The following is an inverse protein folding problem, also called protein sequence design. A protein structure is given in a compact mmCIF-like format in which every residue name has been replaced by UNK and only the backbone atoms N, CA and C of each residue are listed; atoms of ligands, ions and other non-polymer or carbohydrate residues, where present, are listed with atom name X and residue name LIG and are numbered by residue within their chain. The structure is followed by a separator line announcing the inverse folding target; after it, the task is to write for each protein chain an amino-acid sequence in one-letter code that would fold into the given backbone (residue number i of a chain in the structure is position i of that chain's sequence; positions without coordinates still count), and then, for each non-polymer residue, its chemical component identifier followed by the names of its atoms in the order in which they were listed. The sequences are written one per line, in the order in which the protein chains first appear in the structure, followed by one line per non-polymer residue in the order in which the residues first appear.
data_IF_357030076799
#
_entry.id   IF_357030076799
#
_cell.length_a   1.000
_cell.length_b   1.000
_cell.length_c   1.000
_cell.angle_alpha   90.00
_cell.angle_beta   90.00
_cell.angle_gamma   90.00
#
_symmetry.space_group_name_H-M   'P 1'
#
loop_
_entity.id
_entity.type
_entity.pdbx_description
1 polymer ?
#
# COMPACT_ATOMS: atom_id res chain seq x y z
N UNK A 1 46.37 -55.21 -25.58
CA UNK A 1 46.07 -53.99 -24.69
C UNK A 1 45.30 -53.67 -24.59
N UNK A 2 44.46 -53.93 -23.13
CA UNK A 2 43.03 -53.73 -22.94
C UNK A 2 42.56 -52.11 -22.44
N UNK A 3 41.53 -51.57 -22.73
CA UNK A 3 40.75 -50.41 -22.92
C UNK A 3 40.78 -49.91 -21.49
N UNK A 4 40.86 -48.85 -21.26
CA UNK A 4 40.57 -48.09 -19.83
C UNK A 4 38.86 -47.89 -19.35
N UNK A 5 38.58 -48.43 -18.25
CA UNK A 5 37.59 -48.09 -17.82
C UNK A 5 37.20 -46.51 -17.78
N UNK A 6 36.20 -46.17 -18.21
CA UNK A 6 35.53 -44.92 -17.86
C UNK A 6 35.21 -44.39 -16.08
N UNK A 7 35.82 -43.59 -15.76
CA UNK A 7 35.20 -42.99 -14.12
C UNK A 7 34.10 -41.94 -15.10
N UNK A 8 33.08 -42.56 -14.62
CA UNK A 8 31.82 -41.56 -14.32
C UNK A 8 32.30 -40.37 -12.74
N UNK A 9 31.76 -39.21 -12.95
CA UNK A 9 31.59 -37.71 -11.88
C UNK A 9 30.54 -38.37 -11.65
N UNK A 10 30.24 -38.69 -10.29
CA UNK A 10 29.37 -38.76 -9.49
C UNK A 10 29.00 -36.93 -9.56
N UNK A 11 27.83 -36.47 -9.57
CA UNK A 11 27.02 -35.50 -9.78
C UNK A 11 26.48 -35.52 -8.18
N UNK A 12 27.34 -34.81 -7.21
CA UNK A 12 26.44 -34.43 -5.88
C UNK A 12 25.79 -33.16 -6.22
N UNK A 13 24.21 -33.77 -6.07
CA UNK A 13 23.00 -33.10 -6.06
C UNK A 13 23.16 -31.99 -4.74
N UNK A 14 23.70 -30.99 -4.58
CA UNK A 14 23.30 -30.08 -3.44
C UNK A 14 21.81 -29.81 -3.26
N UNK A 15 21.52 -30.41 -1.84
CA UNK A 15 19.95 -30.04 -1.71
C UNK A 15 20.36 -28.95 -0.83
N UNK A 16 19.74 -28.20 -1.66
CA UNK A 16 19.82 -26.63 -0.91
C UNK A 16 18.50 -26.91 0.29
N UNK A 17 18.51 -26.80 1.23
CA UNK A 17 17.72 -27.01 2.29
C UNK A 17 16.43 -25.63 1.53
N UNK A 18 15.18 -26.03 2.07
CA UNK A 18 14.34 -25.03 1.56
C UNK A 18 14.17 -23.86 2.69
N UNK A 19 14.35 -22.65 2.07
CA UNK A 19 14.26 -21.58 3.01
C UNK A 19 12.84 -21.36 3.70
N UNK A 20 13.11 -22.06 4.93
CA UNK A 20 11.85 -21.68 5.64
C UNK A 20 11.40 -20.14 6.01
N UNK A 21 10.27 -19.48 6.09
CA UNK A 21 10.23 -17.98 6.55
C UNK A 21 10.19 -18.49 8.09
N UNK A 22 10.81 -17.39 8.98
CA UNK A 22 10.41 -17.10 10.25
C UNK A 22 9.20 -16.88 10.39
N UNK A 23 8.43 -17.47 11.33
CA UNK A 23 7.10 -16.88 11.43
C UNK A 23 7.11 -16.63 13.29
N UNK A 24 6.65 -15.05 12.94
CA UNK A 24 6.10 -14.49 14.04
C UNK A 24 4.59 -14.16 14.21
N UNK A 25 4.01 -14.83 15.52
CA UNK A 25 3.04 -14.11 15.67
C UNK A 25 2.91 -13.13 17.09
N UNK A 26 2.40 -12.01 16.78
CA UNK A 26 2.58 -11.01 17.29
C UNK A 26 0.90 -10.36 18.07
N UNK A 27 0.75 -10.41 19.11
CA UNK A 27 -0.19 -9.79 20.42
C UNK A 27 -0.02 -8.63 20.84
N UNK A 28 0.92 -8.02 21.52
CA UNK A 28 1.07 -6.88 21.98
C UNK A 28 2.35 -6.09 21.28
N UNK A 29 2.26 -4.31 21.58
CA UNK A 29 3.60 -3.98 21.29
C UNK A 29 4.95 -4.34 21.57
N UNK A 30 5.02 -4.65 22.69
CA UNK A 30 6.73 -5.36 22.75
C UNK A 30 6.78 -7.01 22.12
N UNK A 31 5.87 -7.69 21.47
CA UNK A 31 6.16 -8.68 20.73
C UNK A 31 6.50 -8.13 19.43
N UNK A 32 5.96 -7.20 18.87
CA UNK A 32 5.79 -6.57 17.45
C UNK A 32 6.96 -5.90 17.50
N UNK A 33 7.61 -5.27 18.09
CA UNK A 33 8.91 -4.55 18.38
C UNK A 33 10.38 -5.82 18.39
N UNK A 34 10.05 -6.69 19.46
CA UNK A 34 10.59 -8.01 19.10
C UNK A 34 11.14 -8.99 18.11
N UNK A 35 10.23 -8.78 17.61
CA UNK A 35 9.60 -9.80 16.05
C UNK A 35 10.68 -8.68 15.27
N UNK A 36 9.94 -7.71 15.07
CA UNK A 36 11.21 -7.19 13.80
C UNK A 36 12.77 -6.73 14.28
N UNK A 37 13.02 -6.77 15.06
CA UNK A 37 14.34 -6.71 16.08
C UNK A 37 14.90 -8.53 15.50
N UNK A 38 14.32 -9.41 15.90
CA UNK A 38 15.01 -10.31 15.25
C UNK A 38 15.08 -10.45 13.19
N UNK A 39 13.61 -10.10 12.81
CA UNK A 39 13.29 -10.11 11.36
C UNK A 39 14.75 -9.19 10.67
N UNK A 40 15.14 -8.43 11.21
CA UNK A 40 16.17 -7.45 10.55
C UNK A 40 17.51 -8.41 10.47
N UNK A 41 17.69 -9.50 11.09
CA UNK A 41 19.36 -9.49 11.73
C UNK A 41 18.98 -11.36 11.56
N UNK A 42 18.28 -12.24 11.57
CA UNK A 42 18.47 -13.48 11.71
C UNK A 42 18.96 -14.25 10.21
N UNK A 43 18.89 -13.98 9.36
CA UNK A 43 19.63 -14.27 7.83
C UNK A 43 18.53 -14.97 7.34
N UNK A 44 17.26 -14.56 7.68
CA UNK A 44 15.82 -15.73 6.84
C UNK A 44 14.91 -14.77 6.57
N UNK A 45 13.94 -15.27 5.58
CA UNK A 45 13.34 -14.35 5.42
C UNK A 45 12.02 -14.44 6.49
N UNK A 46 11.25 -13.37 6.65
CA UNK A 46 10.17 -13.25 7.80
C UNK A 46 8.93 -12.70 7.53
N UNK A 47 7.79 -13.86 8.38
CA UNK A 47 6.81 -13.26 7.99
C UNK A 47 6.02 -12.72 9.38
N UNK A 48 5.94 -12.02 9.79
CA UNK A 48 5.12 -11.56 11.12
C UNK A 48 3.80 -10.71 11.17
N UNK A 49 2.81 -11.83 12.13
CA UNK A 49 1.63 -11.90 11.81
C UNK A 49 1.21 -11.04 13.11
N UNK A 50 0.30 -9.89 12.77
CA UNK A 50 0.10 -8.97 13.73
C UNK A 50 -1.43 -9.60 13.94
N UNK A 51 -1.68 -9.68 15.40
CA UNK A 51 -3.05 -10.45 15.96
C UNK A 51 -3.88 -8.73 15.58
N UNK A 52 -4.75 -9.28 15.49
CA UNK A 52 -6.35 -8.03 15.88
C UNK A 52 -6.16 -7.96 16.94
N UNK A 53 -6.14 -6.16 17.13
CA UNK A 53 -6.12 -5.41 18.70
C UNK A 53 -5.67 -4.20 18.47
N UNK A 54 -5.90 -3.25 19.57
CA UNK A 54 -4.89 -2.01 18.91
C UNK A 54 -4.08 -1.96 20.10
N UNK A 55 -2.41 -2.04 19.30
CA UNK A 55 -1.35 -1.82 19.58
C UNK A 55 -1.07 -0.03 20.19
N UNK A 56 -1.00 0.31 21.15
CA UNK A 56 -0.63 1.70 21.56
C UNK A 56 0.70 2.09 21.75
N UNK A 57 1.75 2.72 20.68
CA UNK A 57 3.46 2.22 20.94
C UNK A 57 3.84 3.44 21.62
N UNK A 58 4.83 2.89 22.89
CA UNK A 58 5.38 3.46 23.54
C UNK A 58 6.81 4.72 22.92
N UNK A 59 6.94 4.15 21.49
CA UNK A 59 7.84 4.20 20.89
C UNK A 59 7.90 4.08 19.34
N UNK A 60 8.74 4.27 18.51
CA UNK A 60 8.53 4.14 16.98
C UNK A 60 9.01 2.62 16.72
N UNK A 61 8.14 2.07 15.91
CA UNK A 61 8.81 0.68 15.73
C UNK A 61 9.58 1.01 14.14
N UNK A 62 11.13 0.52 14.42
CA UNK A 62 12.26 0.03 13.25
C UNK A 62 12.45 -1.37 12.68
N UNK A 63 12.09 -1.19 11.91
CA UNK A 63 12.86 -2.50 10.71
C UNK A 63 14.21 -1.75 10.18
N UNK A 64 15.24 -2.04 9.77
CA UNK A 64 16.44 -1.78 9.65
C UNK A 64 17.39 -2.94 8.96
N UNK A 65 17.57 -3.33 7.92
CA UNK A 65 18.20 -4.43 7.82
C UNK A 65 19.09 -4.06 6.37
N UNK A 66 20.06 -4.96 6.13
CA UNK A 66 20.95 -5.03 5.65
C UNK A 66 21.39 -6.53 4.53
N UNK A 67 20.51 -7.46 4.80
CA UNK A 67 19.68 -8.99 4.55
C UNK A 67 18.90 -8.64 3.14
N UNK A 68 19.27 -9.70 2.33
CA UNK A 68 18.52 -9.83 0.92
C UNK A 68 17.36 -10.67 0.84
N UNK A 69 16.34 -10.97 2.34
CA UNK A 69 15.72 -11.47 2.89
C UNK A 69 14.01 -11.08 2.43
N UNK A 70 13.32 -10.82 2.75
CA UNK A 70 11.93 -10.68 2.58
C UNK A 70 11.33 -10.66 4.20
N UNK A 71 10.72 -9.40 3.94
CA UNK A 71 9.77 -9.30 4.82
C UNK A 71 7.90 -9.13 4.76
N UNK A 72 7.51 -9.80 5.42
CA UNK A 72 5.95 -9.74 5.08
C UNK A 72 5.36 -9.26 6.46
N UNK A 73 4.96 -7.87 6.58
CA UNK A 73 4.13 -7.90 8.22
C UNK A 73 2.64 -7.38 7.73
N UNK A 74 1.97 -8.33 8.20
CA UNK A 74 0.77 -7.99 7.87
C UNK A 74 -0.39 -8.39 8.86
N UNK A 75 -1.67 -7.29 9.16
CA UNK A 75 -2.47 -7.45 9.81
C UNK A 75 -3.22 -8.12 10.32
N UNK A 76 -4.56 -8.38 11.16
CA UNK A 76 -6.15 -9.28 10.75
C UNK A 76 -5.97 -10.36 11.20
N UNK A 77 -4.73 -10.96 11.95
CA UNK A 77 -4.62 -12.40 12.40
C UNK A 77 -5.46 -12.59 13.83
N UNK A 78 -5.34 -13.86 13.73
CA UNK A 78 -6.56 -14.70 14.78
C UNK A 78 -5.67 -14.99 15.72
N UNK A 79 -6.03 -14.87 17.03
CA UNK A 79 -4.62 -15.41 18.58
C UNK A 79 -3.47 -16.19 17.95
N UNK A 80 -4.34 -17.02 16.93
CA UNK A 80 -3.11 -17.94 16.86
C UNK A 80 -2.56 -18.17 15.42
N UNK A 81 -2.55 -17.08 14.98
CA UNK A 81 -1.84 -16.69 14.03
C UNK A 81 -2.48 -17.96 12.55
N UNK A 82 -3.05 -18.10 12.82
CA UNK A 82 -3.82 -19.40 12.25
C UNK A 82 -4.70 -18.84 10.69
N UNK A 83 -5.00 -18.01 10.69
CA UNK A 83 -5.93 -17.33 9.63
C UNK A 83 -5.98 -15.78 9.97
N UNK A 84 -6.02 -15.40 8.73
CA UNK A 84 -6.40 -14.13 8.55
C UNK A 84 -7.83 -13.42 8.93
N UNK A 85 -8.65 -13.45 9.69
CA UNK A 85 -9.48 -13.59 9.72
C UNK A 85 -10.29 -12.69 11.08
N UNK A 86 -9.55 -12.10 11.61
CA UNK A 86 -9.48 -11.15 12.63
C UNK A 86 -10.53 -9.50 12.27
N UNK A 87 -10.78 -9.02 12.98
CA UNK A 87 -11.16 -7.35 13.03
C UNK A 87 -9.32 -6.93 12.56
N UNK A 88 -9.40 -5.20 12.91
CA UNK A 88 -8.41 -4.70 12.45
C UNK A 88 -7.17 -4.63 13.51
N UNK A 89 -6.27 -4.71 12.75
CA UNK A 89 -4.68 -4.64 13.90
C UNK A 89 -4.57 -3.39 13.53
N UNK A 90 -4.73 -2.09 14.37
CA UNK A 90 -4.33 -1.10 14.37
C UNK A 90 -3.25 -0.81 15.00
N UNK A 91 -2.21 -0.19 14.82
CA UNK A 91 -0.87 0.12 15.10
C UNK A 91 -0.63 1.89 15.42
N UNK A 92 -1.20 2.45 16.64
CA UNK A 92 -1.41 3.70 17.05
C UNK A 92 -0.34 4.16 17.67
N UNK A 93 0.05 5.29 17.23
CA UNK A 93 1.58 6.26 17.26
C UNK A 93 0.94 7.05 18.45
N UNK A 94 -0.44 7.45 19.16
CA UNK A 94 -0.44 8.19 20.49
C UNK A 94 -0.53 9.74 19.87
N UNK A 95 -0.19 10.11 18.68
CA UNK A 95 0.61 11.44 18.50
C UNK A 95 1.36 11.99 18.81
N UNK A 96 2.23 10.89 19.19
CA UNK A 96 3.53 11.03 19.51
C UNK A 96 4.76 10.44 18.77
N UNK A 97 4.63 9.36 18.19
CA UNK A 97 5.34 8.58 17.54
C UNK A 97 5.56 8.39 15.92
N UNK A 98 6.13 8.22 15.38
CA UNK A 98 6.11 7.49 13.92
C UNK A 98 5.85 6.36 14.13
N UNK A 99 4.67 5.58 13.41
CA UNK A 99 4.65 4.67 13.64
C UNK A 99 5.63 3.14 13.21
N UNK A 100 5.85 3.24 11.83
CA UNK A 100 6.84 2.73 11.40
C UNK A 100 7.74 3.32 10.59
N UNK A 101 9.39 3.04 10.64
CA UNK A 101 10.34 2.68 9.83
C UNK A 101 10.76 1.43 9.38
N UNK A 102 10.62 1.41 7.82
CA UNK A 102 11.53 0.34 7.35
C UNK A 102 12.57 1.31 6.65
N UNK A 103 13.65 0.51 6.53
CA UNK A 103 14.92 0.58 6.00
C UNK A 103 15.38 -0.77 5.45
N UNK A 104 15.73 -0.47 4.38
CA UNK A 104 17.15 -1.82 3.70
C UNK A 104 17.85 -1.08 2.51
N UNK A 105 19.01 -1.66 2.44
CA UNK A 105 20.06 -1.08 1.63
C UNK A 105 20.09 -2.96 0.89
N UNK A 106 19.20 -3.38 1.38
CA UNK A 106 19.48 -4.80 0.39
C UNK A 106 18.02 -4.87 -0.67
N UNK A 107 18.16 -6.23 -1.35
CA UNK A 107 17.38 -6.17 -2.59
C UNK A 107 15.99 -7.16 -2.07
N UNK A 108 15.67 -7.40 -1.06
CA UNK A 108 14.64 -8.34 -0.54
C UNK A 108 13.67 -7.95 -0.08
N UNK A 109 12.65 -8.73 -0.20
CA UNK A 109 11.15 -8.01 -0.74
C UNK A 109 10.41 -7.65 0.77
N UNK A 110 9.74 -6.46 0.56
CA UNK A 110 9.05 -5.84 2.07
C UNK A 110 7.33 -6.01 0.98
N UNK A 111 6.64 -6.42 1.78
CA UNK A 111 4.99 -6.38 1.80
C UNK A 111 4.77 -5.53 3.34
N UNK A 112 3.63 -5.13 3.34
CA UNK A 112 3.27 -4.25 4.09
C UNK A 112 1.61 -3.90 3.89
N UNK A 113 0.72 -5.31 4.84
CA UNK A 113 -0.85 -5.56 4.49
C UNK A 113 -1.55 -5.40 5.39
N UNK A 114 -2.93 -4.86 5.01
CA UNK A 114 -4.26 -5.65 6.11
C UNK A 114 -3.62 -4.50 7.65
N UNK A 115 -3.16 -3.33 7.92
CA UNK A 115 -2.99 -3.18 8.95
C UNK A 115 -3.29 -1.53 8.89
N UNK A 116 -3.75 -1.07 10.23
CA UNK A 116 -4.29 0.22 10.27
C UNK A 116 -3.61 0.95 11.14
N UNK A 117 -2.67 2.08 10.29
CA UNK A 117 -1.66 3.20 11.52
C UNK A 117 -2.34 4.27 11.16
N UNK A 118 -2.77 4.69 12.70
CA UNK A 118 -3.67 5.99 12.92
C UNK A 118 -2.75 7.12 14.31
N UNK A 119 -3.04 8.01 14.33
CA UNK A 119 -2.34 9.01 14.99
C UNK A 119 -1.28 8.74 15.03
N UNK A 120 -0.21 8.53 13.81
CA UNK A 120 1.31 8.50 14.06
C UNK A 120 1.90 10.15 14.17
N UNK A 121 2.85 10.55 14.69
CA UNK A 121 3.08 11.79 14.81
C UNK A 121 4.95 11.65 14.53
N UNK A 122 5.31 11.99 13.22
CA UNK A 122 6.81 12.47 12.71
C UNK A 122 7.49 13.82 13.37
N UNK A 123 8.39 13.68 14.20
CA UNK A 123 9.30 15.64 13.73
C UNK A 123 10.35 15.12 13.49
N UNK A 124 11.28 14.20 13.23
CA UNK A 124 12.22 13.82 12.36
C UNK A 124 12.98 14.01 11.28
N UNK A 125 13.94 13.92 10.75
CA UNK A 125 14.18 14.56 9.22
C UNK A 125 13.96 13.31 8.36
N UNK A 126 13.15 11.92 8.77
CA UNK A 126 13.36 11.52 7.58
C UNK A 126 11.28 11.31 7.86
N UNK A 127 11.10 11.89 6.92
CA UNK A 127 9.19 12.10 6.53
C UNK A 127 8.45 10.91 6.57
N UNK A 128 7.47 11.33 6.75
CA UNK A 128 6.48 9.78 6.89
C UNK A 128 5.75 9.82 8.49
N UNK A 129 4.55 10.12 9.07
CA UNK A 129 3.99 10.65 9.70
C UNK A 129 3.31 8.92 10.24
N UNK A 130 2.82 8.57 9.45
CA UNK A 130 2.73 6.67 9.74
C UNK A 130 3.67 5.88 9.48
N UNK A 131 4.18 6.01 8.05
CA UNK A 131 5.16 5.02 7.49
C UNK A 131 5.78 5.83 6.70
N UNK A 132 7.56 4.88 7.08
CA UNK A 132 8.30 5.51 6.32
C UNK A 132 8.93 4.12 5.70
N UNK A 133 9.32 4.24 4.26
CA UNK A 133 10.06 3.43 3.72
C UNK A 133 11.19 3.86 3.04
N UNK A 134 12.19 3.53 3.29
CA UNK A 134 13.45 3.50 2.45
C UNK A 134 14.38 2.86 2.01
N UNK A 135 14.03 2.56 1.13
CA UNK A 135 14.59 0.65 0.33
C UNK A 135 14.94 0.60 -0.75
N UNK A 136 16.00 -0.37 -0.66
CA UNK A 136 16.62 -0.93 -2.30
C UNK A 136 15.34 -2.20 -2.62
N UNK A 137 14.82 -2.50 -1.79
CA UNK A 137 13.64 -3.84 -2.38
C UNK A 137 13.46 -3.72 -3.94
N UNK A 138 13.27 -5.46 -3.76
CA UNK A 138 13.12 -5.29 -5.51
C UNK A 138 11.28 -5.12 -5.76
N UNK A 139 10.58 -5.81 -4.57
CA UNK A 139 9.60 -5.85 -4.73
C UNK A 139 9.40 -4.85 -3.23
N UNK A 140 8.40 -4.09 -3.50
CA UNK A 140 7.41 -3.01 -2.23
C UNK A 140 6.33 -3.10 -2.70
N UNK A 141 5.33 -3.92 -1.55
CA UNK A 141 4.06 -4.30 -1.21
C UNK A 141 3.16 -3.47 -0.51
N UNK A 142 2.41 -2.38 -0.58
CA UNK A 142 1.82 -1.74 0.83
C UNK A 142 0.24 -1.80 -0.06
N UNK A 143 -0.58 -2.89 0.84
CA UNK A 143 -1.42 -3.13 0.20
C UNK A 143 -2.69 -2.82 1.10
N UNK A 144 -4.02 -2.73 1.08
CA UNK A 144 -5.16 -3.20 1.77
C UNK A 144 -5.01 -2.06 3.44
N UNK A 145 -4.33 -1.48 3.37
CA UNK A 145 -3.81 -0.81 4.71
C UNK A 145 -4.66 0.72 4.82
N UNK A 146 -4.70 1.04 5.99
CA UNK A 146 -5.89 2.46 6.75
C UNK A 146 -4.64 3.52 7.43
N UNK A 147 -4.66 4.75 6.49
CA UNK A 147 -3.94 5.58 7.42
C UNK A 147 -4.67 7.05 7.46
N UNK A 148 -4.95 6.91 8.86
CA UNK A 148 -5.80 7.97 9.58
C UNK A 148 -5.09 8.85 10.53
N UNK A 149 -5.52 10.03 10.38
CA UNK A 149 -4.71 10.91 11.59
C UNK A 149 -3.37 11.47 11.76
N UNK A 150 -2.70 10.66 10.72
CA UNK A 150 -1.35 10.57 11.25
C UNK A 150 -0.65 12.33 10.68
N UNK A 151 0.48 12.43 11.31
CA UNK A 151 1.18 13.97 10.81
C UNK A 151 2.40 13.78 10.67
N UNK A 152 3.21 14.57 10.00
CA UNK A 152 5.14 14.86 10.03
C UNK A 152 5.05 16.57 9.63
N UNK A 153 5.81 17.21 10.44
CA UNK A 153 6.71 18.25 10.46
C UNK A 153 7.24 19.04 9.29
N UNK A 154 7.05 17.93 8.44
CA UNK A 154 7.96 17.91 7.11
C UNK A 154 7.23 17.83 6.12
N UNK A 155 6.85 16.52 5.32
CA UNK A 155 6.48 16.14 4.65
C UNK A 155 5.63 14.39 4.46
N UNK A 156 4.85 13.82 4.13
CA UNK A 156 4.04 12.72 3.44
C UNK A 156 3.26 12.34 5.25
N UNK A 157 2.15 12.95 5.75
CA UNK A 157 1.59 12.61 6.90
C UNK A 157 1.11 11.11 7.12
N UNK A 158 0.68 10.78 6.36
CA UNK A 158 0.42 9.55 5.72
C UNK A 158 1.67 8.41 6.08
N UNK A 159 2.23 8.56 4.40
CA UNK A 159 3.25 7.61 4.14
C UNK A 159 4.54 8.25 3.16
N UNK A 160 5.39 7.68 3.79
CA UNK A 160 6.69 8.16 3.01
C UNK A 160 7.43 7.09 2.05
N UNK A 161 7.46 6.50 0.96
CA UNK A 161 7.93 5.61 -0.06
C UNK A 161 8.87 6.15 -0.66
N UNK A 162 10.03 5.58 -0.26
CA UNK A 162 11.57 5.99 -1.19
C UNK A 162 11.94 4.99 -1.74
N UNK A 163 12.22 4.75 -3.08
CA UNK A 163 12.82 3.26 -3.66
C UNK A 163 14.17 3.59 -4.26
N UNK A 164 15.26 3.33 -4.11
CA UNK A 164 16.28 4.01 -4.43
C UNK A 164 17.04 2.54 -5.38
N UNK A 165 16.63 1.62 -5.80
CA UNK A 165 16.92 0.21 -6.93
C UNK A 165 15.96 0.56 -7.90
N UNK A 166 17.14 0.09 -8.99
CA UNK A 166 16.03 0.24 -10.75
C UNK A 166 15.49 -0.63 -11.04
N UNK A 167 15.96 -2.01 -10.28
CA UNK A 167 14.93 -2.97 -10.62
C UNK A 167 14.27 -3.26 -10.05
N UNK A 168 13.21 -2.32 -9.78
CA UNK A 168 11.85 -2.29 -8.67
C UNK A 168 10.79 -2.50 -9.14
N UNK A 169 9.01 -3.16 -8.57
CA UNK A 169 8.07 -3.07 -8.49
C UNK A 169 7.85 -2.59 -7.12
N UNK A 170 6.91 -1.53 -7.44
CA UNK A 170 5.94 -1.20 -6.24
C UNK A 170 4.52 -1.17 -7.28
N UNK A 171 3.70 -1.72 -5.72
CA UNK A 171 2.58 -2.01 -5.81
C UNK A 171 1.45 -1.26 -4.53
N UNK A 172 0.94 -0.06 -5.15
CA UNK A 172 0.48 0.85 -3.97
C UNK A 172 -0.97 0.44 -4.20
N UNK A 173 -1.80 -0.30 -3.58
CA UNK A 173 -3.21 -0.73 -3.88
C UNK A 173 -4.15 -0.74 -2.38
N UNK A 174 -5.33 -1.00 -3.23
CA UNK A 174 -6.60 -0.99 -2.36
C UNK A 174 -6.16 -0.25 -0.80
N UNK A 175 -5.80 1.11 -0.80
CA UNK A 175 -5.40 1.27 0.69
C UNK A 175 -6.68 2.69 0.53
N UNK A 176 -6.73 2.62 2.30
CA UNK A 176 -7.29 3.64 2.28
C UNK A 176 -6.80 5.07 3.47
N UNK A 177 -6.51 6.25 2.91
CA UNK A 177 -5.83 7.13 3.30
C UNK A 177 -6.79 8.58 3.61
N UNK A 178 -6.86 8.95 4.91
CA UNK A 178 -7.94 10.13 5.01
C UNK A 178 -7.50 11.13 6.44
N UNK A 179 -7.35 11.83 6.19
CA UNK A 179 -7.47 12.55 7.36
C UNK A 179 -6.02 12.74 7.82
N UNK A 180 -5.03 12.52 7.19
CA UNK A 180 -3.55 13.18 7.40
C UNK A 180 -3.25 14.44 7.10
N UNK A 181 -1.66 14.53 7.80
CA UNK A 181 -1.62 16.62 8.11
C UNK A 181 0.27 16.13 7.90
N UNK A 182 0.54 17.29 6.90
CA UNK A 182 1.82 17.18 6.81
C UNK A 182 1.92 18.81 6.26
N UNK A 183 3.42 20.06 6.46
CA UNK A 183 3.96 20.36 5.42
C UNK A 183 3.05 20.90 3.64
N UNK A 184 3.47 19.54 3.88
CA UNK A 184 3.67 19.53 2.02
C UNK A 184 3.23 17.36 1.99
N UNK A 185 2.24 17.64 1.10
CA UNK A 185 2.04 15.96 1.22
C UNK A 185 1.57 15.61 2.60
N UNK A 186 0.41 15.78 2.96
CA UNK A 186 -0.55 14.96 4.34
C UNK A 186 -0.90 13.88 3.99
N UNK A 187 -1.02 13.38 2.77
CA UNK A 187 -1.47 11.87 2.23
C UNK A 187 -0.18 11.29 2.13
N UNK A 188 0.04 10.45 1.02
CA UNK A 188 0.90 9.66 0.58
C UNK A 188 2.40 10.45 -0.50
N UNK A 189 3.45 10.12 -0.43
CA UNK A 189 4.58 11.11 -1.01
C UNK A 189 5.45 9.51 -1.28
N UNK A 190 5.29 9.50 -2.73
CA UNK A 190 6.49 8.56 -3.31
C UNK A 190 7.40 8.94 -3.78
N UNK A 191 9.05 8.42 -3.67
CA UNK A 191 9.77 9.60 -4.47
C UNK A 191 10.67 7.71 -5.31
N UNK A 192 10.61 7.42 -6.15
CA UNK A 192 11.17 5.93 -6.43
C UNK A 192 12.02 6.18 -7.87
N UNK A 193 13.47 5.54 -7.99
CA UNK A 193 14.09 5.47 -8.81
C UNK A 193 13.93 5.38 -9.69
N UNK A 194 14.67 4.95 -10.59
CA UNK A 194 14.27 4.67 -12.53
C UNK A 194 14.40 3.21 -12.42
N UNK A 195 12.86 2.48 -12.47
CA UNK A 195 12.44 1.37 -12.72
C UNK A 195 11.56 1.08 -13.86
N UNK A 196 10.85 0.01 -13.79
CA UNK A 196 9.73 -0.49 -15.17
C UNK A 196 8.62 -0.41 -14.58
N UNK A 197 8.20 -0.08 -13.21
CA UNK A 197 6.84 -0.48 -12.96
C UNK A 197 7.28 -0.08 -11.71
N UNK A 198 6.33 1.27 -11.17
CA UNK A 198 5.22 1.61 -10.06
C UNK A 198 3.96 1.46 -10.17
N UNK A 199 3.20 0.65 -9.81
CA UNK A 199 1.58 0.56 -9.94
C UNK A 199 0.74 1.36 -8.39
N UNK A 200 -0.17 2.12 -8.73
CA UNK A 200 -1.00 2.68 -7.93
C UNK A 200 -2.08 2.52 -8.18
N UNK A 201 -2.74 1.90 -7.77
CA UNK A 201 -4.24 0.79 -8.45
C UNK A 201 -5.50 0.75 -7.05
N UNK A 202 -6.47 1.21 -7.43
CA UNK A 202 -7.76 1.17 -6.33
C UNK A 202 -7.47 2.01 -4.81
N UNK A 203 -6.63 2.87 -5.09
CA UNK A 203 -6.67 3.25 -3.47
C UNK A 203 -7.90 4.59 -3.42
N UNK A 204 -8.60 4.86 -2.37
CA UNK A 204 -8.82 6.21 -1.99
C UNK A 204 -8.10 6.66 -0.91
N UNK A 205 -7.88 8.26 -1.54
CA UNK A 205 -6.93 9.24 -0.82
C UNK A 205 -7.83 10.76 -0.59
N UNK A 206 -8.41 10.71 0.35
CA UNK A 206 -9.30 11.66 1.27
C UNK A 206 -9.10 12.79 2.46
N UNK A 207 -9.04 14.39 1.96
CA UNK A 207 -9.41 14.59 2.85
C UNK A 207 -7.81 14.98 3.86
N UNK A 208 -6.92 14.80 3.09
CA UNK A 208 -5.76 14.96 3.52
C UNK A 208 -5.59 16.81 3.62
N UNK A 209 -4.22 16.96 4.34
CA UNK A 209 -4.19 18.21 4.34
C UNK A 209 -2.69 18.55 4.13
N UNK A 210 -2.26 19.15 3.26
CA UNK A 210 -1.08 20.25 3.18
C UNK A 210 -1.52 21.38 4.28
N UNK A 211 -0.52 21.67 4.86
CA UNK A 211 -0.55 23.06 5.49
C UNK A 211 0.45 24.29 5.02
N UNK A 212 1.32 24.09 4.30
CA UNK A 212 1.96 24.81 3.95
C UNK A 212 1.20 25.85 2.92
N UNK A 213 1.17 26.90 2.44
CA UNK A 213 0.43 27.91 1.93
C UNK A 213 1.33 27.82 0.57
N UNK A 214 0.48 26.92 -0.41
CA UNK A 214 0.81 27.14 -1.93
C UNK A 214 1.98 25.90 -2.62
N UNK A 215 1.54 24.87 -1.06
CA UNK A 215 1.75 23.11 -1.52
C UNK A 215 0.77 22.60 -2.55
N UNK A 216 1.57 22.22 -3.47
CA UNK A 216 1.41 21.47 -4.42
C UNK A 216 0.64 20.05 -4.58
N UNK A 217 0.64 19.62 -3.60
CA UNK A 217 0.07 18.40 -2.95
C UNK A 217 -0.23 18.18 -1.61
N UNK A 218 -1.64 17.68 -1.52
CA UNK A 218 -2.09 17.14 -0.13
C UNK A 218 -2.06 15.70 -0.27
N UNK A 219 -2.69 15.50 -1.32
CA UNK A 219 -3.23 14.02 -1.64
C UNK A 219 -1.64 13.02 -1.53
N UNK A 220 -2.04 12.80 -3.21
CA UNK A 220 -0.81 11.57 -3.42
C UNK A 220 0.21 12.72 -4.66
N UNK A 221 1.43 12.43 -3.86
CA UNK A 221 2.66 13.15 -4.57
C UNK A 221 3.40 11.96 -5.14
N UNK A 222 3.78 12.52 -6.50
CA UNK A 222 4.41 11.04 -6.79
C UNK A 222 5.90 12.13 -7.96
N UNK A 223 7.00 11.39 -7.16
CA UNK A 223 8.49 12.36 -7.78
C UNK A 223 9.05 10.92 -7.88
N UNK A 224 10.80 11.29 -8.69
CA UNK A 224 11.82 10.41 -8.90
C UNK A 224 12.19 10.24 -10.43
N UNK A 225 12.04 9.19 -10.81
CA UNK A 225 12.52 9.30 -12.25
C UNK A 225 11.90 7.81 -12.79
N UNK A 226 11.13 6.98 -12.27
CA UNK A 226 10.31 5.83 -12.44
C UNK A 226 9.39 6.17 -13.85
N UNK A 227 8.98 4.87 -14.17
CA UNK A 227 7.21 5.42 -15.10
C UNK A 227 6.27 4.67 -13.92
N UNK A 228 4.96 5.11 -13.91
CA UNK A 228 3.96 5.32 -12.92
C UNK A 228 2.58 4.44 -13.97
N UNK A 229 1.73 3.48 -13.45
CA UNK A 229 0.65 3.85 -13.68
C UNK A 229 -0.20 3.46 -12.82
N UNK A 230 -1.13 4.44 -12.93
CA UNK A 230 -1.94 5.29 -11.77
C UNK A 230 -3.70 4.81 -12.30
N UNK A 231 -4.00 3.91 -11.61
CA UNK A 231 -5.29 3.62 -12.09
C UNK A 231 -6.22 2.74 -10.91
N UNK A 232 -7.55 3.22 -11.19
CA UNK A 232 -8.78 3.02 -10.53
C UNK A 232 -8.98 3.50 -8.90
N UNK A 233 -8.07 4.99 -8.98
CA UNK A 233 -7.83 5.83 -7.64
C UNK A 233 -9.00 6.96 -7.61
N UNK A 234 -9.55 7.10 -6.40
CA UNK A 234 -10.22 8.43 -5.83
C UNK A 234 -9.08 9.11 -5.14
N UNK A 235 -9.30 10.41 -6.06
CA UNK A 235 -7.84 11.16 -5.50
C UNK A 235 -8.71 13.08 -5.49
N UNK A 236 -9.29 12.53 -3.91
CA UNK A 236 -10.80 13.88 -4.10
C UNK A 236 -11.00 14.57 -2.19
N UNK A 237 -10.73 16.02 -2.71
CA UNK A 237 -10.99 16.50 -1.56
C UNK A 237 -9.70 16.93 -0.70
N UNK A 238 -8.44 16.77 -1.32
CA UNK A 238 -7.05 16.82 -0.50
C UNK A 238 -6.73 18.60 -0.64
N UNK A 239 -6.78 19.19 0.74
CA UNK A 239 -6.08 20.42 0.56
C UNK A 239 -4.50 20.50 0.13
N UNK A 240 -4.74 21.45 -0.25
CA UNK A 240 -2.95 21.55 -1.66
C UNK A 240 -3.00 20.53 -2.59
N UNK A 241 -3.64 19.97 -2.94
CA UNK A 241 -3.87 19.07 -4.62
C UNK A 241 -4.78 17.67 -4.31
N UNK A 242 -4.81 16.92 -5.26
CA UNK A 242 -5.37 15.73 -5.13
C UNK A 242 -3.63 14.52 -5.38
N UNK A 243 -3.84 15.21 -6.92
CA UNK A 243 -2.64 14.54 -7.68
C UNK A 243 -1.66 15.79 -8.08
N UNK A 244 -0.34 15.39 -7.66
CA UNK A 244 1.12 16.12 -8.02
C UNK A 244 1.59 14.87 -8.94
N UNK A 245 1.92 14.69 -9.85
CA UNK A 245 3.27 14.63 -10.66
C UNK A 245 4.32 15.33 -11.10
N UNK A 246 5.28 15.18 -9.89
CA UNK A 246 6.74 15.90 -9.87
C UNK A 246 7.23 15.39 -11.01
N UNK A 247 8.84 15.25 -11.09
CA UNK A 247 9.92 15.07 -11.31
C UNK A 247 9.58 13.16 -11.64
N UNK A 248 8.99 12.85 -12.71
CA UNK A 248 8.79 11.65 -12.97
C UNK A 248 9.51 11.15 -14.36
N UNK A 249 9.42 9.63 -14.88
CA UNK A 249 9.40 8.98 -16.18
C UNK A 249 8.46 9.53 -17.14
N UNK A 250 7.36 8.97 -16.74
CA UNK A 250 5.95 9.22 -17.46
C UNK A 250 5.51 8.74 -16.03
N UNK A 251 3.81 9.31 -16.15
CA UNK A 251 2.56 8.82 -15.80
C UNK A 251 1.30 8.26 -16.60
N UNK A 252 1.13 7.22 -17.03
CA UNK A 252 -0.17 6.63 -17.59
C UNK A 252 -1.35 6.82 -16.56
N UNK A 253 -2.53 7.30 -16.80
CA UNK A 253 -3.75 7.49 -15.57
C UNK A 253 -4.55 6.87 -16.35
N UNK A 254 -5.24 6.27 -15.82
CA UNK A 254 -6.53 5.46 -16.45
C UNK A 254 -7.62 5.27 -15.41
N UNK A 255 -8.88 5.70 -15.84
CA UNK A 255 -9.95 5.58 -14.73
C UNK A 255 -9.92 5.84 -13.44
N UNK A 256 -9.37 6.79 -13.49
CA UNK A 256 -8.97 7.79 -11.42
C UNK A 256 -10.43 8.34 -11.53
N UNK A 257 -10.62 8.86 -10.41
CA UNK A 257 -11.31 10.02 -10.31
C UNK A 257 -10.46 11.18 -9.34
N UNK A 258 -10.18 12.14 -10.24
CA UNK A 258 -9.13 13.05 -9.66
C UNK A 258 -9.96 14.74 -9.61
N UNK A 259 -10.06 14.97 -8.36
CA UNK A 259 -10.38 16.38 -8.20
C UNK A 259 -9.16 17.43 -8.97
N UNK A 260 -7.85 17.27 -8.66
CA UNK A 260 -7.48 17.97 -9.20
C UNK A 260 -6.12 17.56 -9.85
N UNK A 261 -5.15 18.21 -10.83
CA UNK A 261 -3.98 17.79 -11.37
C UNK A 261 -3.18 18.54 -10.99
N UNK A 262 -1.62 18.76 -10.86
CA UNK A 262 -0.43 19.54 -10.94
C UNK A 262 0.54 18.56 -11.45
N UNK A 263 1.46 19.59 -11.72
CA UNK A 263 2.69 19.30 -12.09
C UNK A 263 2.84 18.71 -13.55
N UNK A 264 3.85 17.37 -14.31
CA UNK A 264 3.94 17.25 -15.40
C UNK A 264 2.38 16.92 -15.80
N UNK A 265 1.91 16.89 -17.33
CA UNK A 265 1.34 16.47 -18.09
C UNK A 265 1.18 14.87 -18.00
N UNK A 266 -0.36 13.98 -17.90
CA UNK A 266 -0.23 12.93 -17.60
C UNK A 266 0.50 12.18 -19.38
N UNK A 267 0.81 10.82 -19.77
CA UNK A 267 1.15 10.51 -20.56
C UNK A 267 0.59 10.35 -21.67
N UNK A 268 0.61 9.72 -22.97
CA UNK A 268 0.24 9.18 -24.04
C UNK A 268 -0.70 8.20 -23.79
N UNK A 269 -2.18 8.16 -24.38
CA UNK A 269 -3.33 7.10 -24.24
C UNK A 269 -3.41 7.13 -22.46
N UNK A 270 -3.09 8.00 -21.28
CA UNK A 270 -4.34 8.19 -20.48
C UNK A 270 -5.51 8.34 -20.75
N UNK A 271 -6.23 8.06 -20.04
CA UNK A 271 -8.17 7.92 -20.30
C UNK A 271 -8.69 7.24 -19.58
N UNK A 272 -10.36 7.40 -19.68
CA UNK A 272 -11.14 6.98 -18.87
C UNK A 272 -11.52 7.76 -17.46
N UNK A 273 -10.62 8.62 -17.33
CA UNK A 273 -10.35 9.51 -16.15
C UNK A 273 -11.51 9.91 -15.52
N UNK A 274 -11.84 10.19 -14.38
CA UNK A 274 -13.53 11.03 -13.85
C UNK A 274 -12.77 12.19 -12.95
N UNK A 275 -13.27 13.46 -13.30
CA UNK A 275 -13.50 14.44 -12.07
C UNK A 275 -14.87 14.70 -11.70
N UNK A 276 -15.01 13.64 -10.84
CA UNK A 276 -16.51 14.19 -10.06
C UNK A 276 -17.19 13.84 -8.80
N UNK A 277 -17.94 14.49 -8.45
CA UNK A 277 -17.88 14.41 -6.59
C UNK A 277 -17.96 12.71 -6.48
N UNK A 278 -17.16 12.00 -5.33
CA UNK A 278 -17.69 10.62 -5.69
C UNK A 278 -18.95 9.76 -5.51
N UNK A 279 -19.45 10.94 -4.45
CA UNK A 279 -20.59 10.43 -4.38
C UNK A 279 -21.03 9.38 -3.06
N UNK A 280 -19.84 9.62 -1.97
CA UNK A 280 -20.12 8.29 -0.86
C UNK A 280 -21.26 7.98 -0.27
N UNK A 281 -21.30 7.11 0.30
CA UNK A 281 -23.18 6.78 1.03
C UNK A 281 -22.87 7.97 2.60
N UNK A 282 -24.02 8.31 2.61
CA UNK A 282 -24.32 9.61 3.89
C UNK A 282 -23.92 8.35 5.59
N UNK A 283 -22.60 9.46 5.68
CA UNK A 283 -22.07 9.60 7.01
C UNK A 283 -21.03 10.17 7.06
N UNK A 284 -20.78 10.60 8.58
CA UNK A 284 -19.77 11.25 8.92
C UNK A 284 -18.43 10.47 8.62
N UNK A 285 -17.56 10.95 7.96
CA UNK A 285 -16.46 9.96 7.26
C UNK A 285 -16.71 8.84 6.60
N UNK A 286 -17.65 8.19 5.71
CA UNK A 286 -18.37 7.71 4.78
C UNK A 286 -17.26 7.46 3.77
N UNK A 287 -16.97 6.58 3.61
CA UNK A 287 -15.62 5.98 2.24
C UNK A 287 -15.98 4.90 1.30
N UNK A 288 -17.34 4.38 1.62
CA UNK A 288 -17.66 3.76 0.75
C UNK A 288 -18.45 4.24 -0.38
N UNK A 289 -18.48 3.59 -1.94
CA UNK A 289 -19.57 4.61 -2.88
C UNK A 289 -20.80 4.28 -2.60
N UNK A 290 -21.53 5.62 -2.43
CA UNK A 290 -23.45 5.17 -2.45
C UNK A 290 -23.34 4.34 -4.12
N UNK A 291 -24.96 3.39 -3.62
CA UNK A 291 -25.34 2.67 -4.89
C UNK A 291 -25.13 3.31 -6.30
N UNK A 292 -25.53 4.93 -6.30
CA UNK A 292 -25.51 5.57 -6.99
C UNK A 292 -24.70 6.34 -7.59
N UNK A 293 -23.04 6.19 -7.26
CA UNK A 293 -22.45 7.03 -7.48
C UNK A 293 -21.73 6.96 -9.09
N UNK A 294 -21.40 7.63 -9.27
CA UNK A 294 -20.91 7.93 -11.02
C UNK A 294 -19.62 7.12 -11.10
N UNK A 295 -19.04 6.36 -9.68
CA UNK A 295 -17.92 5.84 -9.57
C UNK A 295 -17.86 3.99 -9.55
N UNK A 296 -19.32 3.70 -9.71
CA UNK A 296 -19.39 2.78 -9.29
C UNK A 296 -19.66 1.22 -10.64
N UNK A 297 -18.75 0.39 -10.99
CA UNK A 297 -18.61 -0.38 -12.04
C UNK A 297 -17.27 -0.10 -12.98
N UNK A 298 -16.67 1.42 -12.84
CA UNK A 298 -16.05 2.47 -13.81
C UNK A 298 -14.72 1.94 -13.80
N UNK A 299 -13.81 1.33 -13.23
CA UNK A 299 -12.85 1.27 -13.13
C UNK A 299 -12.31 0.19 -14.14
N UNK A 300 -11.24 -0.18 -14.55
CA UNK A 300 -10.53 -1.19 -15.13
C UNK A 300 -10.08 -2.61 -14.83
N UNK A 301 -10.79 -3.35 -15.17
CA UNK A 301 -10.40 -4.75 -14.84
C UNK A 301 -8.82 -5.54 -15.17
N UNK A 302 -8.16 -4.62 -15.61
CA UNK A 302 -7.11 -5.22 -16.27
C UNK A 302 -6.20 -4.40 -15.91
N UNK A 303 -6.16 -3.15 -15.02
CA UNK A 303 -5.27 -2.26 -14.54
C UNK A 303 -3.97 -3.00 -14.21
N UNK A 304 -2.78 -1.66 -14.84
CA UNK A 304 -1.57 -2.46 -14.64
C UNK A 304 -1.14 -2.99 -12.98
N UNK A 305 -0.29 -3.74 -12.84
CA UNK A 305 -0.38 -4.09 -11.52
C UNK A 305 -1.09 -5.26 -10.86
N UNK A 306 -1.95 -5.30 -11.81
CA UNK A 306 -3.25 -6.23 -10.93
C UNK A 306 -4.36 -5.67 -10.00
N UNK A 307 -5.77 -5.94 -9.68
CA UNK A 307 -6.33 -5.52 -8.94
C UNK A 307 -6.20 -5.96 -7.23
N UNK A 308 -5.73 -7.36 -7.46
CA UNK A 308 -5.32 -7.82 -5.87
C UNK A 308 -6.45 -8.80 -6.00
N UNK A 309 -6.84 -9.55 -4.78
CA UNK A 309 -7.80 -10.47 -4.22
C UNK A 309 -9.25 -9.74 -4.02
N UNK A 310 -9.04 -9.20 -3.04
CA UNK A 310 -9.48 -8.55 -1.88
C UNK A 310 -9.42 -6.61 -2.31
N UNK A 311 -10.56 -6.01 -1.88
CA UNK A 311 -10.91 -4.43 -1.17
C UNK A 311 -10.33 -4.45 -0.06
N UNK A 312 -10.25 -3.18 0.37
CA UNK A 312 -10.15 -2.93 1.77
C UNK A 312 -11.10 -3.45 2.99
N UNK A 313 -12.19 -3.94 2.47
CA UNK A 313 -13.05 -4.30 3.65
C UNK A 313 -13.27 -6.17 3.11
N UNK A 314 -11.74 -6.37 2.63
CA UNK A 314 -11.96 -8.20 2.34
C UNK A 314 -13.01 -8.44 1.60
N UNK A 315 -13.68 -7.71 0.55
CA UNK A 315 -14.49 -8.69 0.07
C UNK A 315 -14.31 -8.85 -1.61
N UNK A 316 -13.75 -9.81 -2.33
CA UNK A 316 -13.90 -9.83 -3.86
C UNK A 316 -13.38 -8.61 -4.16
N UNK A 317 -12.37 -8.41 -5.20
CA UNK A 317 -11.83 -6.94 -5.92
C UNK A 317 -12.95 -6.46 -7.33
N UNK A 318 -12.92 -7.70 -7.95
CA UNK A 318 -14.25 -7.81 -9.13
C UNK A 318 -15.69 -7.93 -8.58
N UNK A 319 -16.30 -7.09 -8.37
CA UNK A 319 -17.96 -7.51 -8.37
C UNK A 319 -18.50 -6.64 -9.12
N UNK A 320 -19.91 -7.52 -9.83
CA UNK A 320 -20.45 -6.69 -10.84
C UNK A 320 -19.68 -7.17 -12.28
N UNK A 321 -19.97 -5.99 -13.50
CA UNK A 321 -19.52 -5.90 -14.44
C UNK A 321 -17.82 -5.61 -14.85
N UNK A 322 -17.82 -4.19 -13.92
CA UNK A 322 -16.49 -4.14 -13.75
C UNK A 322 -16.04 -3.94 -12.39
N UNK A 323 -14.38 -3.19 -12.19
CA UNK A 323 -14.00 -2.99 -10.71
C UNK A 323 -14.61 -1.61 -10.27
N UNK A 324 -15.07 -0.83 -9.12
CA UNK A 324 -15.41 -0.15 -8.45
C UNK A 324 -13.97 1.33 -8.36
N UNK A 325 -14.23 2.42 -8.58
CA UNK A 325 -12.71 3.13 -8.10
C UNK A 325 -12.67 3.32 -7.21
N UNK A 326 -11.92 3.07 -6.63
CA UNK A 326 -11.57 3.62 -4.68
C UNK A 326 -11.00 1.89 -4.30
N UNK A 327 -10.92 2.64 -3.22
CA UNK A 327 -10.15 1.18 -2.57
C UNK A 327 -11.55 0.10 -1.83
N UNK A 328 -12.99 0.45 -1.73
CA UNK A 328 -13.78 -0.27 -1.74
C UNK A 328 -14.77 -1.36 -3.00
N UNK A 329 -15.40 -2.23 -3.19
CA UNK A 329 -16.21 -2.52 -4.12
C UNK A 329 -17.73 -2.27 -3.06
N UNK A 330 -18.44 -1.66 -4.13
CA UNK A 330 -20.14 -1.78 -3.70
C UNK A 330 -20.63 -3.01 -3.53
N UNK A 331 -21.07 -3.19 -2.65
CA UNK A 331 -21.99 -4.99 -3.08
C UNK A 331 -23.05 -4.74 -4.17
N UNK A 332 -22.85 -4.88 -5.45
CA UNK A 332 -23.80 -4.87 -6.22
C UNK A 332 -24.58 -6.80 -6.38
N UNK A 333 -23.93 -7.69 -5.56
CA UNK A 333 -24.60 -8.75 -6.23
C UNK A 333 -25.46 -8.99 -5.16
N UNK A 334 -25.79 -8.24 -4.24
CA UNK A 334 -27.57 -8.63 -3.52
C UNK A 334 -28.54 -7.89 -4.54
N UNK A 335 -28.25 -7.43 -5.83
CA UNK A 335 -29.30 -6.56 -6.66
C UNK A 335 -29.41 -6.75 -7.91
N UNK A 336 -29.30 -8.32 -8.27
CA UNK A 336 -29.97 -9.29 -9.52
C UNK A 336 -32.04 -9.15 -8.67
N UNK A 337 -32.92 -8.68 -9.14
CA UNK A 337 -34.12 -8.38 -8.55
C UNK A 337 -33.98 -9.67 -9.12
N UNK A 338 -34.83 -10.72 -8.43
CA UNK A 338 -35.69 -12.05 -8.83
C UNK A 338 -36.48 -11.32 -9.94
N UNK A 339 -35.84 -11.06 -11.15
CA UNK A 339 -37.03 -10.92 -12.17
C UNK A 339 -37.50 -12.73 -11.96
N UNK A 340 -39.14 -12.50 -11.32
CA UNK A 340 -39.88 -13.15 -11.53
C UNK A 340 -40.38 -13.38 -13.04
N UNK A 341 -39.73 -14.81 -13.49
CA UNK A 341 -40.05 -15.40 -14.58
C UNK A 341 -41.57 -15.36 -14.78
N UNK A 342 -41.88 -14.68 -15.53
CA UNK A 342 -43.63 -14.82 -16.52
C UNK A 342 -43.78 -16.19 -16.78
N UNK A 343 -44.12 -17.00 -15.78
CA UNK A 343 -44.34 -18.33 -16.19
C UNK A 343 -46.25 -18.30 -16.79
N UNK A 344 -46.50 -19.01 -17.78
CA UNK A 344 -46.44 -19.08 -19.08
C UNK A 344 -47.71 -18.25 -19.67
#
# INVERSE_FOLDING_TARGET
MPLPAHLKPILAALISPAAQAAVFCVGSPAELDAALTVARANGEADDVRVVAGTYALAAPLVYSTHQAFALTLSGRWNAGCTAQAGPSSILDGQGQHRILYAFSDATGDLAITDLVFSNGRNTGAIAGGGLSIETSSRRVQVERNLFHGNQDTGSAGAARIAISTSDFVLVLRNNLVLGNRAPEGGGIVLNVSTGPSAFVTGNTILANTATLPGALCGGLCVGGVADFSISNNILWGNAGGDLHLGNIGSARLSSNDIGSLTGQPPAPGSGGNLSVPPGFEPGLLSTRLAPDSPLVNRGDPQAAGGLGALDAAQAPRLQGRSVDIGAFETDVLLRVPFEATPDP
#
